data_IF_150205169516
#
_entry.id   IF_150205169516
#
_cell.length_a   1.000
_cell.length_b   1.000
_cell.length_c   1.000
_cell.angle_alpha   90.00
_cell.angle_beta   90.00
_cell.angle_gamma   90.00
#
_symmetry.space_group_name_H-M   'P 1'
#
loop_
_entity.id
_entity.type
_entity.pdbx_description
1 polymer ?
#
# COMPACT_ATOMS: atom_id res chain seq x y z
N UNK A 1 -18.47 -0.89 0.82
CA UNK A 1 -17.82 0.50 0.70
C UNK A 1 -18.66 1.55 1.20
N UNK A 2 -17.75 2.43 2.71
CA UNK A 2 -18.07 3.35 2.91
C UNK A 2 -17.44 4.62 2.04
N UNK A 3 -17.84 6.34 2.61
CA UNK A 3 -17.31 7.38 2.21
C UNK A 3 -15.70 7.39 3.11
N UNK A 4 -15.47 6.31 4.01
CA UNK A 4 -13.92 6.31 4.29
C UNK A 4 -13.40 5.23 3.84
N UNK A 5 -14.00 4.57 2.98
CA UNK A 5 -13.12 3.16 2.71
C UNK A 5 -13.20 2.86 1.29
N UNK A 6 -11.98 2.84 0.58
CA UNK A 6 -12.19 2.39 -0.78
C UNK A 6 -11.45 1.39 -0.84
N UNK A 7 -11.84 0.44 -1.42
CA UNK A 7 -10.98 -1.12 -2.08
C UNK A 7 -11.39 -1.33 -3.43
N UNK A 8 -10.18 -1.25 -3.62
CA UNK A 8 -9.88 -1.77 -5.51
C UNK A 8 -9.25 -2.99 -5.48
N UNK A 9 -9.49 -3.71 -6.60
CA UNK A 9 -8.54 -4.23 -7.79
C UNK A 9 -8.00 -4.29 -9.11
N UNK A 10 -6.97 -4.56 -8.88
CA UNK A 10 -6.03 -4.04 -10.25
C UNK A 10 -5.76 -5.48 -10.85
N UNK A 11 -6.15 -6.07 -12.14
CA UNK A 11 -5.30 -7.12 -12.73
C UNK A 11 -4.84 -6.16 -13.53
N UNK A 12 -3.46 -6.83 -14.00
CA UNK A 12 -2.35 -6.62 -15.02
C UNK A 12 -2.09 -8.05 -15.95
N UNK A 13 -2.31 -7.77 -17.11
CA UNK A 13 -1.61 -8.79 -17.76
C UNK A 13 -1.17 -8.43 -18.93
N UNK A 14 0.12 -8.85 -19.23
CA UNK A 14 1.40 -8.58 -19.77
C UNK A 14 0.89 -9.97 -20.97
N UNK A 15 0.62 -9.05 -22.55
CA UNK A 15 0.65 -9.86 -23.95
C UNK A 15 1.72 -10.09 -24.39
N UNK A 16 2.65 -9.13 -24.09
CA UNK A 16 4.03 -9.45 -24.86
C UNK A 16 5.43 -10.67 -24.11
N UNK A 17 5.37 -10.48 -23.19
CA UNK A 17 6.37 -10.74 -22.18
C UNK A 17 5.71 -12.18 -21.68
N UNK A 18 4.94 -12.96 -21.96
CA UNK A 18 4.56 -14.47 -21.54
C UNK A 18 3.63 -14.86 -20.31
N UNK A 19 2.28 -14.80 -20.57
CA UNK A 19 1.50 -15.33 -19.68
C UNK A 19 1.69 -14.85 -17.90
N UNK A 20 2.38 -13.57 -18.05
CA UNK A 20 2.51 -13.07 -15.98
C UNK A 20 1.11 -12.07 -15.84
N UNK A 21 0.13 -13.02 -15.28
CA UNK A 21 -1.03 -12.28 -14.40
C UNK A 21 -0.36 -12.10 -13.33
N UNK A 22 -0.96 -10.47 -13.59
CA UNK A 22 -0.87 -9.69 -11.51
C UNK A 22 -1.90 -9.17 -11.20
N UNK A 23 -2.81 -9.45 -9.82
CA UNK A 23 -3.36 -9.16 -9.77
C UNK A 23 -3.12 -8.99 -7.97
N UNK A 24 -3.87 -7.73 -8.25
CA UNK A 24 -2.73 -6.57 -6.87
C UNK A 24 -4.83 -6.09 -6.26
N UNK A 25 -4.73 -6.69 -4.49
CA UNK A 25 -5.95 -6.12 -4.56
C UNK A 25 -5.29 -4.94 -3.61
N UNK A 26 -6.17 -3.68 -3.27
CA UNK A 26 -5.54 -2.62 -2.29
C UNK A 26 -6.64 -1.86 -1.88
N UNK A 27 -7.37 -2.00 -0.36
CA UNK A 27 -7.54 -1.14 0.14
C UNK A 27 -6.99 0.22 0.70
N UNK A 28 -7.90 1.18 0.98
CA UNK A 28 -7.65 2.47 1.66
C UNK A 28 -8.68 2.97 2.60
N UNK A 29 -8.29 3.03 3.95
CA UNK A 29 -9.00 3.55 5.10
C UNK A 29 -8.73 4.74 5.34
N UNK A 30 -9.65 5.66 5.07
CA UNK A 30 -9.40 6.96 5.52
C UNK A 30 -9.77 6.85 6.86
N UNK A 31 -9.09 6.76 8.03
CA UNK A 31 -9.34 6.83 9.58
C UNK A 31 -9.80 8.34 9.89
N UNK A 32 -9.34 9.30 9.18
CA UNK A 32 -9.66 11.04 9.57
C UNK A 32 -9.37 11.64 8.26
N UNK A 33 -9.81 13.15 8.15
CA UNK A 33 -9.64 13.77 6.94
C UNK A 33 -8.29 14.10 6.79
N UNK A 34 -7.32 13.63 7.73
CA UNK A 34 -5.78 13.95 7.93
C UNK A 34 -4.99 12.81 7.42
N UNK A 35 -5.83 11.76 8.03
CA UNK A 35 -5.00 10.33 8.18
C UNK A 35 -5.69 9.26 7.45
N UNK A 36 -4.87 8.78 6.57
CA UNK A 36 -5.47 7.30 5.48
C UNK A 36 -4.51 6.08 5.63
N UNK A 37 -5.06 4.75 5.96
CA UNK A 37 -4.54 3.81 6.20
C UNK A 37 -4.48 3.12 4.64
N UNK A 38 -3.36 2.36 4.02
CA UNK A 38 -3.40 1.47 3.06
C UNK A 38 -3.29 0.41 3.38
N UNK A 39 -3.57 -1.05 2.75
CA UNK A 39 -3.46 -2.52 2.89
C UNK A 39 -3.57 -2.79 1.31
N UNK A 40 -2.76 -2.81 0.70
CA UNK A 40 -1.96 -3.77 -0.62
C UNK A 40 -1.95 -5.46 -0.51
N UNK A 41 -2.40 -6.15 -1.35
CA UNK A 41 -1.89 -7.54 -1.32
C UNK A 41 -2.07 -8.01 -2.83
N UNK A 42 -0.96 -8.40 -3.34
CA UNK A 42 -0.66 -9.31 -4.49
C UNK A 42 -0.73 -10.80 -4.61
N UNK A 43 -1.09 -11.34 -6.11
CA UNK A 43 -1.26 -12.81 -6.44
C UNK A 43 0.55 -13.79 -5.97
N UNK A 44 1.40 -12.54 -5.75
CA UNK A 44 2.59 -12.82 -6.24
C UNK A 44 3.43 -13.21 -4.27
N UNK A 45 2.25 -12.76 -3.05
CA UNK A 45 2.63 -12.73 -2.21
C UNK A 45 3.03 -12.15 -1.51
N UNK A 46 3.30 -10.46 -1.68
CA UNK A 46 3.57 -9.08 -1.00
C UNK A 46 2.48 -8.94 -0.60
N UNK A 47 2.10 -8.46 0.52
CA UNK A 47 1.41 -7.68 1.60
C UNK A 47 2.14 -6.29 1.84
N UNK A 48 1.78 -5.38 1.67
CA UNK A 48 2.18 -3.99 1.62
C UNK A 48 1.17 -3.35 2.78
N UNK A 49 1.65 -2.93 3.82
CA UNK A 49 1.09 -1.97 4.60
C UNK A 49 1.18 -0.26 4.81
N UNK A 50 0.36 0.66 4.29
CA UNK A 50 0.98 1.93 4.55
C UNK A 50 0.44 2.52 5.54
N UNK A 51 1.03 3.56 5.93
CA UNK A 51 -0.19 4.79 7.26
C UNK A 51 0.37 6.01 7.01
N UNK A 52 -0.27 7.12 6.90
CA UNK A 52 -0.05 7.93 6.78
C UNK A 52 -0.82 9.17 7.27
N UNK A 53 -0.25 10.04 7.51
CA UNK A 53 -0.66 11.55 8.82
C UNK A 53 -0.37 12.51 8.63
N UNK A 54 -0.96 13.67 8.02
CA UNK A 54 -0.76 14.69 7.95
C UNK A 54 -1.09 15.69 9.37
N UNK A 55 0.51 15.76 10.06
CA UNK A 55 0.25 16.54 10.99
C UNK A 55 0.11 18.31 11.21
N UNK A 56 0.06 18.33 9.94
CA UNK A 56 0.07 20.33 9.86
C UNK A 56 -0.19 20.37 8.51
N UNK A 57 -0.72 21.87 8.20
CA UNK A 57 -1.29 22.29 6.50
C UNK A 57 -0.05 21.88 5.59
N UNK A 58 1.54 21.97 6.28
CA UNK A 58 2.41 21.56 5.68
C UNK A 58 3.53 20.60 6.04
N UNK A 59 2.65 19.33 6.28
CA UNK A 59 3.87 18.24 6.59
C UNK A 59 2.50 17.21 7.06
N UNK A 60 3.02 16.40 5.89
CA UNK A 60 2.60 14.75 5.91
C UNK A 60 3.53 13.54 6.29
N UNK A 61 3.24 12.81 7.24
CA UNK A 61 4.00 11.59 7.67
C UNK A 61 3.26 10.63 7.19
N UNK A 62 4.16 9.78 6.51
CA UNK A 62 3.85 8.73 6.07
C UNK A 62 4.86 7.15 6.41
N UNK A 63 4.08 6.01 6.65
CA UNK A 63 5.49 5.14 6.90
C UNK A 63 4.47 3.57 6.01
N UNK A 64 5.25 2.75 6.14
CA UNK A 64 5.21 1.79 5.01
C UNK A 64 5.89 0.65 5.26
N UNK A 65 5.10 -0.64 5.21
CA UNK A 65 5.73 -2.02 5.35
C UNK A 65 5.64 -2.85 4.18
N UNK A 66 6.38 -3.65 3.58
CA UNK A 66 6.26 -4.53 3.06
C UNK A 66 7.04 -5.96 3.30
N UNK A 67 6.08 -6.66 3.28
CA UNK A 67 5.92 -7.79 3.58
C UNK A 67 6.12 -8.59 2.79
N UNK A 68 6.77 -9.82 2.26
CA UNK A 68 6.89 -11.06 1.05
C UNK A 68 6.44 -12.21 2.21
N UNK A 69 5.21 -12.43 2.01
CA UNK A 69 4.36 -13.62 2.44
C UNK A 69 4.94 -14.69 2.17
N UNK A 70 5.39 -15.26 1.02
CA UNK A 70 6.66 -16.17 0.25
C UNK A 70 7.26 -16.42 1.23
N UNK A 71 8.34 -15.50 1.38
CA UNK A 71 9.42 -15.34 1.86
C UNK A 71 9.39 -14.84 3.71
N UNK A 72 8.71 -15.15 4.42
CA UNK A 72 8.07 -14.97 5.57
C UNK A 72 9.24 -15.44 6.69
N UNK A 73 9.79 -16.49 6.01
CA UNK A 73 11.06 -17.41 6.97
C UNK A 73 12.12 -16.60 6.32
N UNK A 74 12.58 -15.33 5.73
CA UNK A 74 13.83 -14.31 5.50
C UNK A 74 13.14 -13.27 5.35
N UNK A 75 14.19 -12.31 6.33
CA UNK A 75 14.47 -10.83 6.79
C UNK A 75 14.30 -10.10 5.43
N UNK A 76 13.64 -10.26 4.60
CA UNK A 76 13.23 -9.94 3.37
C UNK A 76 12.03 -8.20 3.36
N UNK A 77 11.49 -7.89 5.03
CA UNK A 77 10.82 -7.03 5.19
C UNK A 77 11.30 -5.21 4.68
N UNK A 78 10.52 -4.92 3.81
CA UNK A 78 11.11 -3.31 3.98
C UNK A 78 9.96 -2.51 4.82
N UNK A 79 10.79 -1.73 5.40
CA UNK A 79 10.09 -0.72 6.23
C UNK A 79 10.68 0.85 5.71
N UNK A 80 9.62 1.21 5.46
CA UNK A 80 9.98 2.72 4.60
C UNK A 80 8.69 4.02 5.38
N UNK A 81 10.03 4.64 5.89
CA UNK A 81 9.19 6.20 6.29
C UNK A 81 9.36 7.23 5.59
N UNK A 82 8.11 8.02 5.05
CA UNK A 82 8.45 8.81 4.13
C UNK A 82 7.66 10.45 5.10
N UNK A 83 8.36 11.72 4.80
CA UNK A 83 8.50 13.11 4.92
C UNK A 83 7.74 13.68 3.86
N UNK A 84 6.84 14.16 4.12
CA UNK A 84 6.44 14.95 2.61
C UNK A 84 6.02 16.50 3.31
N UNK A 85 7.21 17.46 2.94
CA UNK A 85 6.66 19.22 3.05
C UNK A 85 5.99 19.87 2.56
N UNK A 86 5.12 20.11 2.33
CA UNK A 86 4.53 21.26 1.22
C UNK A 86 4.55 23.13 1.64
N UNK A 87 5.31 23.25 1.15
CA UNK A 87 5.87 25.09 1.73
C UNK A 87 5.06 25.84 0.40
#
# INVERSE_FOLDING_TARGET
>A
VNSNVEAGAKATYDLQGGKSVGLEVASKYKLDPLSFAKAKINDRGIAALAYNTKLNAGTTFGVGLSLDTNKLNEAGHKIGTSFVFEG
#
